data_IF_553036916517
#
_entry.id   IF_553036916517
#
_cell.length_a   1.000
_cell.length_b   1.000
_cell.length_c   1.000
_cell.angle_alpha   90.00
_cell.angle_beta   90.00
_cell.angle_gamma   90.00
#
_symmetry.space_group_name_H-M   'P 1'
#
loop_
_entity.id
_entity.type
_entity.pdbx_description
1 polymer ?
#
# COMPACT_ATOMS: atom_id res chain seq x y z
N UNK A 1 -18.89 17.41 -19.96
CA UNK A 1 -19.05 16.17 -19.50
C UNK A 1 -17.62 16.67 -18.66
N UNK A 2 -18.13 15.68 -17.36
CA UNK A 2 -17.37 15.74 -16.12
C UNK A 2 -16.33 14.51 -16.01
N UNK A 3 -14.63 14.79 -16.88
CA UNK A 3 -13.72 13.98 -16.57
C UNK A 3 -13.30 13.53 -15.05
N UNK A 4 -13.28 12.41 -14.89
CA UNK A 4 -12.49 11.78 -13.52
C UNK A 4 -11.35 10.93 -13.26
N UNK A 5 -10.62 11.23 -13.16
CA UNK A 5 -9.08 10.41 -12.89
C UNK A 5 -9.01 10.08 -11.96
N UNK A 6 -8.90 8.41 -11.42
CA UNK A 6 -8.41 7.68 -10.36
C UNK A 6 -7.73 6.42 -10.09
N UNK A 7 -7.05 6.77 -8.88
CA UNK A 7 -5.92 5.42 -8.80
C UNK A 7 -6.19 5.12 -7.37
N UNK A 8 -5.39 4.26 -6.86
CA UNK A 8 -5.48 3.53 -5.94
C UNK A 8 -4.05 3.03 -5.41
N UNK A 9 -3.75 2.73 -4.27
CA UNK A 9 -2.36 2.43 -3.69
C UNK A 9 -2.65 2.08 -2.39
N UNK A 10 -1.42 0.83 -2.19
CA UNK A 10 -1.53 0.02 -0.96
C UNK A 10 0.13 -0.19 -0.69
N UNK A 11 1.03 0.16 0.50
CA UNK A 11 1.64 0.41 1.15
C UNK A 11 2.97 -1.00 0.45
N UNK A 12 1.91 -1.88 1.27
CA UNK A 12 2.26 -3.21 1.73
C UNK A 12 0.84 -3.76 1.18
N UNK A 13 0.47 -4.76 0.50
CA UNK A 13 -0.25 -5.43 -0.08
C UNK A 13 -0.85 -7.10 0.43
N UNK A 14 -1.88 -7.41 1.67
CA UNK A 14 -2.38 -6.30 1.99
C UNK A 14 -1.81 -5.28 3.10
N UNK A 15 -2.42 -4.26 3.53
CA UNK A 15 -1.59 -3.36 4.46
C UNK A 15 -2.53 -1.81 4.21
N UNK A 16 -1.82 -1.20 4.92
CA UNK A 16 -2.22 0.54 4.60
C UNK A 16 -2.20 0.90 3.06
N UNK A 17 -4.00 1.45 2.58
CA UNK A 17 -3.48 2.32 1.47
C UNK A 17 -4.57 2.85 1.49
N UNK A 18 -4.05 3.82 0.23
CA UNK A 18 -4.75 5.43 0.33
C UNK A 18 -5.05 5.09 -1.51
N UNK A 19 -5.89 6.17 -1.72
CA UNK A 19 -6.74 6.15 -3.12
C UNK A 19 -6.49 7.82 -3.33
N UNK A 20 -7.17 8.18 -4.58
CA UNK A 20 -7.18 9.50 -4.86
C UNK A 20 -7.95 9.68 -6.13
N UNK A 21 -8.68 10.86 -6.44
CA UNK A 21 -9.16 11.35 -7.52
C UNK A 21 -9.28 12.53 -8.19
N UNK A 22 -9.31 13.12 -9.36
CA UNK A 22 -9.34 14.12 -9.34
C UNK A 22 -10.47 14.69 -10.66
N UNK A 23 -11.91 15.22 -10.09
CA UNK A 23 -12.74 15.41 -10.65
C UNK A 23 -12.54 16.97 -11.69
N UNK A 24 -13.01 17.13 -12.93
CA UNK A 24 -12.78 17.90 -13.61
C UNK A 24 -14.12 18.18 -14.41
N UNK A 25 -15.02 19.65 -13.89
CA UNK A 25 -16.38 19.79 -14.21
C UNK A 25 -16.40 20.54 -15.58
N UNK A 26 -17.53 20.18 -15.96
CA UNK A 26 -17.69 21.39 -17.65
C UNK A 26 -17.81 22.51 -17.36
N UNK A 27 -17.62 23.18 -16.07
CA UNK A 27 -16.89 24.90 -15.72
C UNK A 27 -15.40 24.79 -15.71
N UNK A 28 -14.70 23.89 -15.93
CA UNK A 28 -13.39 23.88 -15.88
C UNK A 28 -12.80 23.70 -13.91
N UNK A 29 -13.88 23.88 -13.44
CA UNK A 29 -13.52 23.77 -11.58
C UNK A 29 -12.91 22.55 -11.80
N UNK A 30 -11.27 22.26 -10.85
CA UNK A 30 -10.66 20.83 -10.55
C UNK A 30 -11.50 21.03 -8.72
N UNK A 31 -11.81 19.44 -8.78
CA UNK A 31 -12.09 18.98 -7.40
C UNK A 31 -11.17 17.70 -6.83
N UNK A 32 -10.12 17.86 -5.69
CA UNK A 32 -9.04 16.71 -5.90
C UNK A 32 -10.10 16.17 -4.49
N UNK A 33 -10.70 14.39 -4.22
CA UNK A 33 -10.54 13.81 -3.06
C UNK A 33 -9.63 12.82 -3.21
N UNK A 34 -9.41 12.77 -1.84
CA UNK A 34 -8.45 11.32 -1.35
C UNK A 34 -8.82 11.10 -0.20
N UNK A 35 -8.61 9.49 0.24
CA UNK A 35 -8.90 8.82 1.52
C UNK A 35 -7.67 7.64 1.54
N UNK A 36 -7.85 6.97 3.04
CA UNK A 36 -6.66 5.78 3.29
C UNK A 36 -7.58 5.18 4.11
N UNK A 37 -6.96 4.00 4.24
CA UNK A 37 -7.76 2.57 4.69
C UNK A 37 -6.45 1.84 5.52
N UNK A 38 -6.17 1.57 7.07
CA UNK A 38 -5.49 1.02 7.72
C UNK A 38 -5.58 -0.54 7.37
N UNK A 39 -5.93 -0.88 6.74
CA UNK A 39 -5.98 -2.34 6.24
C UNK A 39 -6.58 -3.09 5.11
N UNK A 40 -5.99 -2.88 4.10
CA UNK A 40 -6.88 -3.09 2.27
C UNK A 40 -5.92 -3.75 1.35
N UNK A 41 -6.22 -3.56 0.01
CA UNK A 41 -5.56 -3.98 -0.70
C UNK A 41 -6.01 -2.90 -1.84
N UNK A 42 -4.80 -2.93 -2.63
CA UNK A 42 -4.49 -2.23 -4.09
C UNK A 42 -6.06 -2.17 -4.96
N UNK A 43 -6.23 -3.11 -5.17
CA UNK A 43 -7.50 -3.40 -6.12
C UNK A 43 -8.46 -2.73 -4.88
N UNK A 44 -8.64 -2.93 -3.72
CA UNK A 44 -10.30 -2.62 -3.59
C UNK A 44 -9.62 -0.81 -3.22
N UNK A 45 -8.66 -0.56 -3.04
CA UNK A 45 -8.39 1.13 -3.33
C UNK A 45 -8.66 1.72 -4.74
N UNK A 46 -8.42 0.73 -5.58
CA UNK A 46 -8.79 1.45 -7.05
C UNK A 46 -9.97 1.37 -7.02
N UNK A 47 -11.50 0.57 -6.39
CA UNK A 47 -12.51 0.57 -6.68
C UNK A 47 -13.18 1.47 -5.73
N UNK A 48 -12.52 2.11 -4.82
CA UNK A 48 -13.24 2.84 -3.77
C UNK A 48 -12.74 4.43 -4.29
N UNK A 49 -11.86 4.20 -5.03
CA UNK A 49 -11.54 5.62 -6.02
C UNK A 49 -12.97 6.00 -6.66
N UNK A 50 -12.82 5.32 -7.46
CA UNK A 50 -14.05 5.15 -8.24
C UNK A 50 -15.40 5.76 -7.69
N UNK A 51 -15.53 4.48 -6.55
CA UNK A 51 -16.81 4.77 -5.74
C UNK A 51 -17.02 6.35 -5.32
N UNK A 52 -16.02 6.70 -4.58
CA UNK A 52 -15.94 8.13 -4.34
C UNK A 52 -15.85 8.94 -4.63
N UNK A 53 -15.22 8.77 -6.17
CA UNK A 53 -15.49 9.93 -7.19
C UNK A 53 -17.02 9.99 -7.36
N UNK A 54 -18.03 8.99 -7.52
CA UNK A 54 -19.27 8.98 -8.16
C UNK A 54 -20.59 9.33 -7.52
N UNK A 55 -20.10 9.13 -5.97
CA UNK A 55 -20.98 9.91 -4.52
C UNK A 55 -20.65 11.52 -4.99
N UNK A 56 -19.54 11.90 -5.61
CA UNK A 56 -19.35 13.78 -5.73
C UNK A 56 -19.95 13.94 -6.69
N UNK A 57 -20.67 13.54 -7.37
CA UNK A 57 -20.67 13.96 -9.08
C UNK A 57 -22.69 13.50 -9.10
N UNK A 58 -23.55 14.32 -9.91
CA UNK A 58 -24.63 14.13 -9.91
C UNK A 58 -24.84 13.08 -10.80
N UNK A 59 -26.34 12.39 -10.44
CA UNK A 59 -26.42 10.89 -11.35
C UNK A 59 -26.80 11.64 -13.33
N UNK A 60 -27.42 13.00 -13.34
CA UNK A 60 -27.61 13.02 -14.74
C UNK A 60 -26.78 13.62 -15.18
N UNK A 61 -25.28 13.90 -14.69
CA UNK A 61 -23.86 14.08 -16.02
C UNK A 61 -23.60 13.10 -16.58
N UNK A 62 -22.97 13.45 -17.54
CA UNK A 62 -22.33 12.61 -18.85
C UNK A 62 -21.10 12.86 -18.11
N UNK A 63 -20.16 11.36 -17.82
CA UNK A 63 -18.80 11.59 -16.87
C UNK A 63 -18.08 10.28 -18.09
N UNK A 64 -17.12 10.67 -17.96
CA UNK A 64 -15.78 9.91 -18.62
C UNK A 64 -14.79 9.80 -17.41
N UNK A 65 -14.51 8.82 -17.22
CA UNK A 65 -13.80 7.98 -15.83
C UNK A 65 -12.55 7.40 -16.85
N UNK A 66 -11.45 7.64 -16.03
CA UNK A 66 -10.05 7.35 -16.44
C UNK A 66 -9.44 6.69 -15.50
N UNK A 67 -8.54 5.69 -15.68
CA UNK A 67 -7.94 4.90 -14.76
C UNK A 67 -6.52 4.10 -15.22
N UNK A 68 -5.40 3.89 -14.57
CA UNK A 68 -4.73 3.22 -15.18
C UNK A 68 -4.67 1.12 -14.47
N UNK A 69 -5.67 1.25 -13.60
CA UNK A 69 -5.98 0.05 -13.12
C UNK A 69 -6.81 -1.06 -14.43
N UNK A 70 -5.83 -1.85 -14.70
CA UNK A 70 -6.31 -3.18 -15.09
C UNK A 70 -8.02 -3.52 -15.50
N UNK A 71 -7.74 -3.77 -13.53
CA UNK A 71 -8.43 -4.67 -13.12
C UNK A 71 -9.87 -4.01 -12.89
N UNK A 72 -9.77 -2.27 -12.49
CA UNK A 72 -11.23 -1.80 -12.81
C UNK A 72 -11.30 -1.35 -14.29
N UNK A 73 -11.23 -1.20 -15.15
CA UNK A 73 -11.30 -1.13 -16.63
C UNK A 73 -12.25 -2.17 -17.37
N UNK A 74 -11.25 -3.08 -17.04
CA UNK A 74 -11.60 -5.04 -18.02
C UNK A 74 -12.73 -5.23 -17.03
N UNK A 75 -12.62 -5.03 -16.14
CA UNK A 75 -14.24 -5.47 -15.25
C UNK A 75 -15.50 -5.49 -15.59
N UNK A 76 -14.94 -3.81 -15.48
CA UNK A 76 -16.57 -2.70 -15.68
C UNK A 76 -16.96 -3.06 -17.36
N UNK A 77 -15.34 -2.95 -18.48
CA UNK A 77 -16.16 -2.96 -19.85
C UNK A 77 -16.04 -4.60 -20.50
N UNK A 78 -15.21 -5.49 -19.71
CA UNK A 78 -15.09 -6.79 -20.31
C UNK A 78 -15.66 -7.86 -19.50
N UNK A 79 -16.45 -6.98 -18.72
CA UNK A 79 -17.22 -8.38 -17.60
C UNK A 79 -16.40 -9.56 -17.18
N UNK A 80 -15.03 -9.04 -16.52
CA UNK A 80 -14.13 -9.90 -16.08
C UNK A 80 -15.22 -10.70 -14.54
N UNK A 81 -14.34 -11.49 -14.24
CA UNK A 81 -15.32 -12.18 -13.13
C UNK A 81 -14.59 -11.75 -11.91
N UNK A 82 -15.89 -11.19 -11.00
CA UNK A 82 -15.61 -10.86 -9.73
C UNK A 82 -15.20 -12.14 -8.79
N UNK A 83 -14.06 -12.31 -8.19
CA UNK A 83 -14.12 -13.39 -7.38
C UNK A 83 -13.48 -12.70 -6.25
N UNK A 84 -13.45 -11.65 -5.84
CA UNK A 84 -13.35 -10.83 -4.85
C UNK A 84 -13.75 -9.30 -5.26
N UNK A 85 -13.38 -8.81 -3.73
CA UNK A 85 -14.19 -7.43 -3.22
C UNK A 85 -15.87 -7.40 -3.88
N UNK A 86 -16.69 -8.46 -3.52
CA UNK A 86 -18.12 -7.83 -3.98
C UNK A 86 -18.88 -6.88 -3.33
N UNK A 87 -18.23 -6.57 -2.25
CA UNK A 87 -19.02 -5.77 -1.61
C UNK A 87 -18.89 -4.24 -2.31
N UNK A 88 -17.65 -3.70 -2.67
CA UNK A 88 -17.39 -2.95 -3.21
C UNK A 88 -17.89 -2.93 -4.70
N UNK A 89 -18.35 -3.76 -5.57
CA UNK A 89 -18.75 -4.09 -7.09
C UNK A 89 -20.26 -3.97 -6.53
N UNK A 90 -20.63 -4.18 -5.66
CA UNK A 90 -22.19 -4.05 -5.25
C UNK A 90 -22.44 -2.85 -5.05
N UNK A 91 -21.24 -1.90 -4.25
CA UNK A 91 -21.86 -0.81 -3.95
C UNK A 91 -21.29 0.62 -5.58
N UNK A 92 -20.77 -0.27 -6.55
CA UNK A 92 -20.46 0.43 -7.72
C UNK A 92 -21.63 0.41 -8.46
N UNK A 93 -21.70 -0.63 -8.50
CA UNK A 93 -23.40 -0.94 -9.60
C UNK A 93 -24.27 -0.74 -9.26
N UNK A 94 -24.78 -0.20 -7.43
CA UNK A 94 -25.73 0.62 -7.66
C UNK A 94 -25.16 2.10 -7.67
N UNK A 95 -24.06 2.85 -7.95
CA UNK A 95 -23.80 3.48 -8.67
C UNK A 95 -23.97 3.94 -10.16
N UNK A 96 -23.87 3.06 -10.71
CA UNK A 96 -23.84 2.99 -12.20
C UNK A 96 -25.27 3.00 -12.81
N UNK A 97 -25.99 3.07 -12.00
CA UNK A 97 -27.57 2.36 -12.01
C UNK A 97 -28.22 4.25 -12.50
N UNK A 98 -28.61 3.95 -14.00
CA UNK A 98 -28.75 4.74 -14.73
C UNK A 98 -28.04 6.09 -15.36
N UNK A 99 -26.61 6.07 -14.98
CA UNK A 99 -25.74 6.92 -15.51
C UNK A 99 -25.49 6.13 -16.65
N UNK A 100 -24.43 7.39 -17.28
CA UNK A 100 -24.02 7.36 -18.93
C UNK A 100 -22.19 7.44 -18.40
N UNK A 101 -21.71 6.42 -18.62
CA UNK A 101 -20.51 6.53 -18.20
C UNK A 101 -19.09 5.64 -18.89
N UNK A 102 -18.68 6.72 -19.92
CA UNK A 102 -17.44 6.23 -20.33
C UNK A 102 -16.24 5.96 -19.87
N UNK A 103 -15.77 4.90 -19.71
CA UNK A 103 -14.47 4.40 -19.41
C UNK A 103 -13.28 4.33 -20.16
N UNK A 104 -12.42 4.87 -19.98
CA UNK A 104 -11.04 5.13 -20.86
C UNK A 104 -9.74 4.37 -19.85
N UNK A 105 -9.04 3.48 -20.49
CA UNK A 105 -7.81 3.54 -19.83
C UNK A 105 -6.61 4.24 -19.88
N UNK A 106 -5.63 4.39 -18.95
CA UNK A 106 -4.66 5.41 -19.31
C UNK A 106 -3.47 4.73 -18.95
N UNK A 107 -2.51 4.88 -19.41
CA UNK A 107 -1.29 4.35 -19.22
C UNK A 107 -0.58 4.60 -17.94
N UNK A 108 -0.25 3.95 -16.75
CA UNK A 108 0.44 4.60 -15.50
C UNK A 108 1.84 5.37 -15.56
N UNK A 109 2.04 6.05 -14.78
CA UNK A 109 3.14 6.70 -15.11
C UNK A 109 4.18 7.24 -16.42
N UNK A 110 2.67 8.05 -17.05
CA UNK A 110 2.51 8.45 -18.98
C UNK A 110 3.30 9.51 -18.91
N UNK A 111 3.10 10.49 -17.61
CA UNK A 111 2.75 11.63 -17.69
C UNK A 111 1.69 12.24 -17.86
N UNK A 112 0.89 11.66 -18.09
CA UNK A 112 -1.05 12.02 -18.14
C UNK A 112 -0.74 13.11 -16.69
N UNK A 113 -1.03 14.57 -16.70
CA UNK A 113 -1.11 15.24 -15.68
C UNK A 113 -1.98 15.47 -14.64
N UNK A 114 -2.89 14.06 -15.00
CA UNK A 114 -4.51 14.30 -13.94
C UNK A 114 -4.32 13.01 -13.34
N UNK A 115 -3.38 11.91 -13.96
CA UNK A 115 -3.69 10.53 -13.32
C UNK A 115 -2.63 10.32 -12.38
N UNK A 116 -1.23 11.14 -12.87
CA UNK A 116 -0.03 11.18 -12.47
C UNK A 116 -0.50 12.36 -10.43
N UNK A 117 -1.86 12.90 -10.65
CA UNK A 117 -2.13 13.69 -9.74
C UNK A 117 -2.61 12.93 -8.78
N UNK A 118 -3.95 11.91 -9.47
CA UNK A 118 -4.44 11.22 -8.53
C UNK A 118 -3.51 10.18 -7.89
N UNK A 119 -2.88 9.18 -8.83
CA UNK A 119 -1.50 8.38 -8.22
C UNK A 119 -0.86 9.45 -6.89
N UNK A 120 -0.25 10.96 -7.29
CA UNK A 120 0.16 11.08 -5.66
C UNK A 120 -0.93 11.49 -4.51
N UNK A 121 -1.90 11.73 -4.71
CA UNK A 121 -3.20 11.72 -3.92
C UNK A 121 -3.55 10.77 -3.42
N UNK A 122 -3.54 9.62 -3.57
CA UNK A 122 -3.68 8.28 -3.67
C UNK A 122 -1.94 8.20 -2.54
N UNK A 123 -1.06 7.67 -2.62
CA UNK A 123 0.26 8.18 -2.10
C UNK A 123 0.10 8.94 -1.09
N UNK A 124 -0.06 10.43 -0.79
CA UNK A 124 -0.12 11.31 0.04
C UNK A 124 -0.90 10.47 1.19
N UNK A 125 -1.96 9.90 0.81
CA UNK A 125 -3.21 9.55 1.66
C UNK A 125 -2.74 8.74 2.67
N UNK A 126 -2.01 7.14 1.81
CA UNK A 126 -0.97 6.96 2.58
C UNK A 126 -0.05 7.07 4.27
N UNK A 127 0.64 8.57 3.64
CA UNK A 127 2.05 9.06 4.12
C UNK A 127 1.04 9.64 5.29
N UNK A 128 0.28 10.19 5.23
CA UNK A 128 -0.96 10.79 6.00
C UNK A 128 -1.86 10.16 7.39
N UNK A 129 -2.21 9.16 6.24
CA UNK A 129 -2.76 8.10 7.84
C UNK A 129 -1.41 7.46 8.41
N UNK A 130 -0.09 7.05 8.08
CA UNK A 130 0.96 6.84 8.66
C UNK A 130 1.21 7.35 9.49
N UNK A 131 1.48 8.75 9.50
CA UNK A 131 1.81 10.04 10.39
C UNK A 131 0.83 10.43 11.39
N UNK A 132 -0.58 10.34 11.19
CA UNK A 132 -1.11 10.33 12.33
C UNK A 132 -1.63 8.79 13.12
N UNK A 133 -1.46 7.67 12.50
CA UNK A 133 -0.90 6.49 13.30
C UNK A 133 0.40 6.03 14.17
N UNK A 134 1.13 7.44 13.66
CA UNK A 134 2.95 7.75 14.34
C UNK A 134 2.59 8.90 15.13
N UNK A 135 1.59 8.49 16.00
CA UNK A 135 1.38 9.53 17.01
C UNK A 135 2.25 8.62 17.99
N UNK A 136 3.35 10.13 17.93
CA UNK A 136 4.62 10.66 18.79
C UNK A 136 5.55 8.93 18.64
N UNK A 137 6.54 9.47 18.51
CA UNK A 137 7.88 8.38 18.76
C UNK A 137 7.44 8.48 20.10
N UNK A 138 6.99 6.97 20.79
CA UNK A 138 6.50 6.76 21.64
C UNK A 138 7.96 6.82 23.09
N UNK A 139 8.62 7.14 22.58
CA UNK A 139 10.32 7.40 23.28
C UNK A 139 11.07 8.58 23.12
N UNK A 140 10.17 9.41 22.84
CA UNK A 140 10.06 10.69 22.71
C UNK A 140 9.28 11.70 23.34
N UNK A 141 9.75 12.66 24.31
CA UNK A 141 8.50 14.07 25.19
C UNK A 141 8.44 15.05 24.17
N UNK A 142 7.20 15.79 24.74
CA UNK A 142 6.59 16.86 23.54
C UNK A 142 7.92 18.14 23.62
N UNK A 143 9.30 17.65 23.64
CA UNK A 143 10.25 18.67 23.53
C UNK A 143 11.30 17.64 22.45
N UNK A 144 10.71 16.88 22.69
CA UNK A 144 11.75 15.70 21.42
C UNK A 144 12.83 15.04 22.17
N UNK A 145 12.67 15.12 23.81
CA UNK A 145 13.81 14.34 24.24
C UNK A 145 13.69 12.85 24.94
N UNK A 146 14.79 11.87 25.14
CA UNK A 146 14.45 10.70 24.92
C UNK A 146 13.46 9.88 26.30
N UNK A 147 12.11 9.47 26.04
CA UNK A 147 11.43 9.48 27.37
C UNK A 147 11.32 7.53 27.12
N UNK A 148 11.34 7.39 28.29
CA UNK A 148 10.93 5.89 28.68
C UNK A 148 9.42 5.71 28.46
N UNK A 149 9.14 4.52 27.78
CA UNK A 149 7.76 4.70 27.84
C UNK A 149 7.09 3.56 29.21
N UNK A 150 6.35 3.49 29.71
CA UNK A 150 5.23 2.72 30.55
C UNK A 150 4.80 1.95 29.54
N UNK A 151 4.73 0.60 29.76
CA UNK A 151 4.25 -0.88 29.18
C UNK A 151 3.21 -1.57 30.12
N UNK A 152 2.89 -1.23 31.07
CA UNK A 152 2.76 -1.75 32.46
C UNK A 152 1.37 -2.46 31.78
N UNK A 153 0.01 -1.24 30.67
CA UNK A 153 -1.17 -1.71 30.44
C UNK A 153 -1.28 -2.34 28.86
N UNK A 154 0.32 -2.66 28.62
CA UNK A 154 0.30 -3.00 27.29
C UNK A 154 -0.60 -4.62 27.23
N UNK A 155 -0.98 -4.87 26.51
CA UNK A 155 -1.41 -6.62 26.26
C UNK A 155 0.04 -7.06 25.72
N UNK A 156 0.34 -8.29 26.42
CA UNK A 156 1.04 -9.33 26.02
C UNK A 156 0.48 -9.65 23.97
N UNK A 157 1.46 -9.45 23.09
CA UNK A 157 1.73 -9.87 21.93
C UNK A 157 2.35 -10.58 21.45
N UNK A 158 2.00 -11.84 20.80
CA UNK A 158 3.14 -12.26 19.75
C UNK A 158 4.06 -11.67 18.77
N UNK A 159 5.47 -11.28 18.56
CA UNK A 159 5.42 -11.01 17.36
C UNK A 159 6.63 -11.83 16.63
N UNK A 160 6.42 -11.92 15.42
CA UNK A 160 7.96 -12.60 14.76
C UNK A 160 7.86 -11.55 13.56
N UNK A 161 9.54 -12.21 13.02
CA UNK A 161 10.26 -10.94 11.77
C UNK A 161 11.16 -12.10 11.35
N UNK A 162 10.69 -12.13 10.16
CA UNK A 162 11.76 -13.52 8.70
C UNK A 162 12.20 -12.93 8.54
N UNK A 163 13.51 -13.32 8.37
CA UNK A 163 14.40 -12.53 7.16
C UNK A 163 14.83 -13.30 6.29
N UNK A 164 15.31 -13.24 5.07
CA UNK A 164 15.65 -14.22 4.27
C UNK A 164 17.20 -13.42 3.25
N UNK A 165 18.07 -14.26 3.57
CA UNK A 165 19.29 -13.53 2.56
C UNK A 165 20.02 -14.55 1.49
N UNK A 166 20.53 -14.28 0.89
CA UNK A 166 20.91 -14.98 -0.16
C UNK A 166 22.90 -14.61 -0.36
N UNK A 167 23.25 -15.43 -0.14
CA UNK A 167 24.85 -15.68 -0.61
C UNK A 167 25.54 -16.51 -1.82
N UNK A 168 25.94 -15.26 -2.70
CA UNK A 168 26.25 -16.44 -4.02
C UNK A 168 27.79 -16.36 -4.25
N UNK A 169 28.26 -17.43 -4.59
CA UNK A 169 29.37 -17.91 -4.14
C UNK A 169 29.69 -18.94 -5.35
N UNK A 170 30.75 -19.06 -6.08
CA UNK A 170 31.19 -20.06 -6.50
C UNK A 170 31.11 -21.79 -6.43
N UNK A 171 30.97 -22.18 -7.63
CA UNK A 171 29.90 -24.02 -7.56
C UNK A 171 30.84 -24.34 -6.83
N UNK A 172 31.81 -24.78 -6.93
CA UNK A 172 33.58 -25.33 -6.00
C UNK A 172 33.33 -24.81 -4.58
N UNK A 173 32.82 -24.19 -4.28
CA UNK A 173 32.81 -23.19 -2.56
C UNK A 173 31.85 -23.80 -2.11
N UNK A 174 30.68 -23.91 -3.42
CA UNK A 174 29.60 -24.35 -2.24
C UNK A 174 29.28 -25.46 -1.94
N UNK A 175 30.03 -26.40 -2.77
CA UNK A 175 30.27 -27.81 -2.23
C UNK A 175 31.13 -27.85 -1.03
N UNK A 176 32.77 -27.18 -1.43
CA UNK A 176 33.18 -27.28 -0.35
C UNK A 176 32.68 -26.87 1.33
N UNK A 177 31.36 -25.72 1.30
CA UNK A 177 30.24 -25.30 1.84
C UNK A 177 29.83 -26.70 2.86
N UNK A 178 28.63 -27.26 1.47
CA UNK A 178 27.95 -28.76 1.83
C UNK A 178 28.85 -29.71 2.45
N UNK A 179 30.11 -29.63 2.26
CA UNK A 179 30.55 -31.20 2.45
C UNK A 179 31.19 -30.62 4.50
N UNK A 180 31.24 -29.88 4.44
CA UNK A 180 31.93 -29.33 5.82
C UNK A 180 33.59 -29.25 5.89
N UNK A 181 33.98 -29.07 4.67
CA UNK A 181 35.58 -29.84 4.56
C UNK A 181 35.83 -27.91 5.13
N UNK A 182 35.52 -27.11 5.59
CA UNK A 182 35.83 -25.88 5.86
C UNK A 182 37.11 -26.24 6.35
N UNK A 183 38.57 -25.53 6.64
CA UNK A 183 39.45 -25.48 7.51
C UNK A 183 39.05 -24.52 9.01
N UNK A 184 37.86 -23.69 8.95
CA UNK A 184 37.83 -22.72 10.05
C UNK A 184 36.34 -23.55 10.55
N UNK A 185 36.17 -25.09 10.19
CA UNK A 185 35.12 -25.83 10.31
C UNK A 185 33.53 -25.49 10.16
N UNK A 186 32.55 -25.61 10.39
CA UNK A 186 30.97 -25.89 9.90
C UNK A 186 30.64 -24.51 10.07
N UNK A 187 30.44 -24.19 8.43
CA UNK A 187 29.98 -22.58 8.16
C UNK A 187 28.22 -22.45 8.84
N UNK A 188 27.39 -23.76 8.46
CA UNK A 188 26.14 -23.59 8.73
C UNK A 188 25.90 -22.99 10.70
N UNK A 189 26.52 -24.20 11.31
CA UNK A 189 26.64 -23.58 12.46
C UNK A 189 27.25 -22.67 13.12
N UNK A 190 28.71 -22.12 12.61
CA UNK A 190 29.20 -20.80 13.00
C UNK A 190 27.93 -19.93 12.46
N UNK A 191 27.16 -19.66 11.15
CA UNK A 191 26.20 -18.80 10.78
C UNK A 191 24.98 -18.93 11.37
N UNK A 192 24.30 -19.92 12.30
CA UNK A 192 23.97 -20.13 13.26
C UNK A 192 23.69 -19.13 14.61
N UNK A 193 25.00 -19.69 14.87
CA UNK A 193 25.61 -19.32 16.52
C UNK A 193 25.54 -17.50 16.20
N UNK A 194 26.00 -17.06 14.87
CA UNK A 194 26.24 -15.57 14.55
C UNK A 194 24.81 -15.15 14.74
N UNK A 195 24.28 -15.28 14.15
CA UNK A 195 22.24 -14.88 13.95
C UNK A 195 21.93 -14.86 15.65
N UNK A 196 22.12 -16.26 16.01
CA UNK A 196 21.69 -15.97 17.65
C UNK A 196 22.07 -15.24 18.31
N UNK A 197 23.21 -14.50 18.25
CA UNK A 197 24.24 -13.81 19.14
C UNK A 197 23.63 -12.29 19.10
N UNK A 198 23.43 -11.95 17.15
CA UNK A 198 22.79 -10.51 17.08
C UNK A 198 21.97 -10.73 17.19
N UNK A 199 20.92 -11.78 17.26
CA UNK A 199 19.31 -11.23 18.30
C UNK A 199 19.88 -10.85 19.26
N UNK A 200 20.33 -11.40 20.29
CA UNK A 200 20.77 -11.56 21.73
C UNK A 200 20.98 -9.99 22.00
N UNK A 201 21.93 -9.14 20.65
CA UNK A 201 22.73 -8.25 20.94
C UNK A 201 21.72 -7.08 20.64
N UNK A 202 20.36 -7.13 19.99
CA UNK A 202 19.41 -6.16 19.42
C UNK A 202 19.12 -5.22 20.79
N UNK A 203 18.99 -5.59 22.04
CA UNK A 203 19.15 -3.96 23.31
C UNK A 203 20.48 -3.51 23.11
N UNK A 204 21.05 -3.86 22.37
CA UNK A 204 22.59 -3.10 22.53
C UNK A 204 22.96 -2.23 21.30
N UNK A 205 22.37 -2.46 20.26
CA UNK A 205 22.35 -1.95 19.13
C UNK A 205 21.45 -0.71 18.72
N UNK A 206 19.90 -1.05 19.42
CA UNK A 206 18.64 -0.37 19.31
C UNK A 206 17.98 -0.56 20.89
N UNK A 207 18.77 1.15 21.17
CA UNK A 207 18.34 1.01 22.85
C UNK A 207 17.02 1.63 22.79
N UNK A 208 15.87 1.23 24.21
CA UNK A 208 14.95 1.44 24.73
C UNK A 208 14.05 -0.18 23.92
N UNK A 209 14.98 -0.48 23.08
CA UNK A 209 13.61 -1.99 22.39
C UNK A 209 13.33 -2.84 23.64
#
# INVERSE_FOLDING_TARGET
MINIYTDGACSVNPGVGGWGAVIIYDSGKEEKIYGSDPETTNNRMEITAVIKSLEKVNKKNNIKIYSDSTYVINTVTKNWKRNANNDLWDALDKLLEGRDIKWEWVKGHSGDKYNDIADKLAVDAIIKLKKNNSKELSHLDSEGKIKMVDVSEKKITSRVAVVSGKVVMKKETLEIVKKGELKKGDMFTLSRTAGITAVKSTPTLIPLC
#
